data_IF_977393973847
#
_entry.id   IF_977393973847
#
_cell.length_a   1.000
_cell.length_b   1.000
_cell.length_c   1.000
_cell.angle_alpha   90.00
_cell.angle_beta   90.00
_cell.angle_gamma   90.00
#
_symmetry.space_group_name_H-M   'P 1'
#
loop_
_entity.id
_entity.type
_entity.pdbx_description
1 polymer ?
#
# COMPACT_ATOMS: atom_id res chain seq x y z
N UNK A 1 -20.40 4.66 62.46
CA UNK A 1 -19.22 4.02 61.79
C UNK A 1 -18.73 4.46 60.06
N UNK A 2 -17.43 4.32 59.90
CA UNK A 2 -16.79 5.11 58.81
C UNK A 2 -15.86 3.77 57.97
N UNK A 3 -16.62 3.39 56.94
CA UNK A 3 -16.44 2.12 55.79
C UNK A 3 -15.52 2.86 55.82
N UNK A 4 -13.81 2.65 55.62
CA UNK A 4 -12.66 2.76 54.91
C UNK A 4 -12.87 2.14 53.88
N UNK A 5 -12.90 2.25 52.85
CA UNK A 5 -12.79 1.49 51.59
C UNK A 5 -11.08 1.13 51.54
N UNK A 6 -10.53 0.16 51.94
CA UNK A 6 -9.01 -0.09 51.30
C UNK A 6 -8.76 -0.34 50.00
N UNK A 7 -8.59 1.25 49.34
CA UNK A 7 -7.90 0.84 47.65
C UNK A 7 -6.91 -0.07 47.68
N UNK A 8 -7.65 -1.43 47.48
CA UNK A 8 -6.33 -2.27 46.90
C UNK A 8 -5.53 -1.64 45.99
N UNK A 9 -4.09 -2.17 45.62
CA UNK A 9 -3.23 -1.88 45.11
C UNK A 9 -3.50 -2.59 43.45
N UNK A 10 -2.97 -1.80 42.81
CA UNK A 10 -3.59 -2.27 41.16
C UNK A 10 -2.89 -3.36 41.38
N UNK A 11 -3.87 -4.55 40.63
CA UNK A 11 -3.73 -6.05 40.90
C UNK A 11 -2.78 -5.82 39.13
N UNK A 12 -2.58 -6.64 38.87
CA UNK A 12 -1.99 -7.09 37.58
C UNK A 12 -3.10 -7.18 37.06
N UNK A 13 -2.93 -6.75 35.65
CA UNK A 13 -4.49 -7.17 34.65
C UNK A 13 -4.94 -8.61 35.02
N UNK A 14 -6.23 -9.22 34.94
CA UNK A 14 -6.46 -10.56 34.03
C UNK A 14 -5.96 -11.06 33.16
N UNK A 15 -5.33 -11.77 33.28
CA UNK A 15 -4.81 -12.63 31.79
C UNK A 15 -5.91 -12.58 30.65
N UNK A 16 -5.38 -12.56 29.61
CA UNK A 16 -6.13 -11.74 28.59
C UNK A 16 -7.05 -13.30 28.04
N UNK A 17 -7.99 -13.43 27.50
CA UNK A 17 -8.44 -14.49 27.20
C UNK A 17 -7.95 -15.05 25.76
N UNK A 18 -7.21 -16.35 26.12
CA UNK A 18 -6.31 -16.64 25.56
C UNK A 18 -6.60 -17.01 23.81
N UNK A 19 -7.95 -17.24 23.30
CA UNK A 19 -8.98 -17.43 22.64
C UNK A 19 -9.21 -15.88 21.97
N UNK A 20 -9.51 -14.65 22.91
CA UNK A 20 -9.47 -13.27 22.23
C UNK A 20 -7.92 -12.61 21.27
N UNK A 21 -6.96 -13.69 22.06
CA UNK A 21 -5.37 -12.72 21.72
C UNK A 21 -5.55 -13.35 20.42
N UNK A 22 -5.38 -15.05 20.83
CA UNK A 22 -5.32 -15.39 19.18
C UNK A 22 -5.81 -15.02 17.88
N UNK A 23 -7.06 -14.54 17.90
CA UNK A 23 -8.17 -13.72 16.52
C UNK A 23 -7.20 -12.91 16.51
N UNK A 24 -7.03 -11.98 17.48
CA UNK A 24 -6.46 -10.80 17.28
C UNK A 24 -5.02 -10.38 16.77
N UNK A 25 -4.29 -11.85 17.34
CA UNK A 25 -2.93 -12.12 16.20
C UNK A 25 -3.04 -12.04 14.52
N UNK A 26 -3.71 -13.26 14.53
CA UNK A 26 -4.56 -13.77 13.37
C UNK A 26 -5.18 -12.53 12.38
N UNK A 27 -5.93 -11.42 13.06
CA UNK A 27 -6.45 -10.24 11.97
C UNK A 27 -5.53 -9.36 11.70
N UNK A 28 -4.58 -9.11 13.14
CA UNK A 28 -3.08 -8.87 12.92
C UNK A 28 -2.22 -9.24 11.27
N UNK A 29 -1.83 -10.36 11.44
CA UNK A 29 -1.03 -11.21 10.43
C UNK A 29 -1.80 -11.15 9.05
N UNK A 30 -3.04 -11.43 8.69
CA UNK A 30 -3.91 -10.75 8.05
C UNK A 30 -3.78 -9.42 7.29
N UNK A 31 -3.79 -8.11 8.12
CA UNK A 31 -3.80 -6.80 7.87
C UNK A 31 -2.45 -6.77 7.31
N UNK A 32 -1.10 -6.97 8.03
CA UNK A 32 0.03 -7.18 7.68
C UNK A 32 0.34 -7.87 6.61
N UNK A 33 -0.32 -8.77 6.30
CA UNK A 33 0.06 -10.09 4.38
C UNK A 33 -0.68 -8.64 3.47
N UNK A 34 -1.65 -7.88 3.70
CA UNK A 34 -2.49 -7.03 2.49
C UNK A 34 -1.40 -6.10 2.43
N UNK A 35 -1.03 -5.45 3.39
CA UNK A 35 0.10 -4.40 3.39
C UNK A 35 1.15 -4.53 2.42
N UNK A 36 1.55 -6.02 3.06
CA UNK A 36 2.96 -6.38 2.65
C UNK A 36 2.75 -6.72 0.90
N UNK A 37 1.51 -6.90 0.06
CA UNK A 37 1.17 -7.33 -0.77
C UNK A 37 1.22 -6.09 -1.83
N UNK A 38 0.27 -4.81 -1.03
CA UNK A 38 0.42 -3.46 -1.52
C UNK A 38 1.96 -3.13 -1.91
N UNK A 39 2.56 -3.02 -0.79
CA UNK A 39 4.18 -2.30 -0.90
C UNK A 39 4.72 -2.96 -1.81
N UNK A 40 4.82 -4.35 -2.04
CA UNK A 40 5.36 -5.22 -3.22
C UNK A 40 5.05 -4.95 -4.26
N UNK A 41 4.29 -4.83 -4.20
CA UNK A 41 3.55 -4.55 -5.84
C UNK A 41 3.74 -3.01 -6.76
N UNK A 42 4.00 -2.12 -5.36
CA UNK A 42 3.99 -0.90 -5.70
C UNK A 42 5.81 -0.78 -6.18
N UNK A 43 6.52 -1.89 -5.97
CA UNK A 43 8.16 -1.35 -5.73
C UNK A 43 8.37 -2.71 -6.58
N UNK A 44 7.63 -3.71 -7.48
CA UNK A 44 7.78 -4.14 -8.93
C UNK A 44 7.25 -3.49 -9.82
N UNK A 45 6.13 -2.68 -9.59
CA UNK A 45 5.92 -1.66 -10.79
C UNK A 45 6.86 -0.50 -10.59
N UNK A 46 7.38 0.28 -9.62
CA UNK A 46 8.47 1.04 -10.22
C UNK A 46 9.33 1.07 -10.58
N UNK A 47 10.04 -0.40 -10.27
CA UNK A 47 11.21 -0.96 -10.39
C UNK A 47 10.97 -0.76 -12.32
N UNK A 48 10.39 -1.60 -12.69
CA UNK A 48 9.49 -1.46 -13.93
C UNK A 48 9.36 -0.83 -14.93
N UNK A 49 8.59 -0.10 -14.11
CA UNK A 49 8.45 1.53 -15.04
C UNK A 49 9.65 2.79 -14.66
N UNK A 50 10.33 2.50 -14.00
CA UNK A 50 11.54 3.78 -13.84
C UNK A 50 12.92 3.23 -14.02
N UNK A 51 12.65 1.39 -13.37
CA UNK A 51 14.88 1.33 -13.53
C UNK A 51 14.76 0.60 -14.86
N UNK A 52 14.18 0.18 -15.59
CA UNK A 52 13.62 -0.46 -17.07
C UNK A 52 14.46 -2.00 -16.59
N UNK A 53 14.13 -2.69 -15.34
CA UNK A 53 14.46 -3.80 -14.64
C UNK A 53 13.30 -4.86 -15.05
N UNK A 54 13.48 -6.25 -15.69
CA UNK A 54 12.78 -7.31 -15.69
C UNK A 54 12.80 -8.09 -14.26
N UNK A 55 11.79 -8.37 -14.25
CA UNK A 55 11.33 -9.21 -13.08
C UNK A 55 12.04 -10.21 -12.31
N UNK A 56 12.61 -10.71 -11.38
CA UNK A 56 13.48 -11.22 -10.61
C UNK A 56 12.55 -11.80 -9.72
N UNK A 57 12.35 -13.07 -9.26
CA UNK A 57 11.39 -13.67 -8.51
C UNK A 57 12.40 -13.74 -7.20
N UNK A 58 13.43 -13.91 -6.96
CA UNK A 58 14.58 -13.87 -5.97
C UNK A 58 14.61 -12.72 -5.10
N UNK A 59 15.08 -11.64 -5.82
CA UNK A 59 15.06 -10.13 -5.50
C UNK A 59 13.21 -9.90 -4.79
N UNK A 60 12.52 -10.23 -5.53
CA UNK A 60 11.01 -10.26 -5.45
C UNK A 60 10.65 -11.06 -3.82
N UNK A 61 10.92 -11.76 -3.37
CA UNK A 61 11.18 -12.74 -2.21
C UNK A 61 11.72 -11.89 -1.15
N UNK A 62 12.83 -11.84 -1.34
CA UNK A 62 13.77 -10.40 -0.56
C UNK A 62 13.26 -9.46 -0.25
N UNK A 63 12.28 -8.78 -1.00
CA UNK A 63 11.66 -7.49 -0.80
C UNK A 63 10.43 -7.96 0.18
N UNK A 64 9.93 -8.85 0.04
CA UNK A 64 8.66 -9.45 0.75
C UNK A 64 9.43 -9.22 2.14
N UNK A 65 10.65 -10.76 2.39
CA UNK A 65 11.05 -10.62 3.86
C UNK A 65 11.32 -8.90 4.29
N UNK A 66 12.01 -8.33 4.00
CA UNK A 66 12.00 -6.76 4.07
C UNK A 66 10.90 -6.27 4.64
N UNK A 67 10.06 -6.25 3.68
CA UNK A 67 8.85 -5.42 4.09
C UNK A 67 8.31 -6.33 5.31
N UNK A 68 8.03 -7.11 5.56
CA UNK A 68 7.26 -8.34 6.92
C UNK A 68 8.41 -8.18 8.68
N UNK A 69 9.92 -8.34 7.74
CA UNK A 69 10.68 -7.53 9.18
C UNK A 69 10.93 -6.28 9.52
N UNK A 70 10.41 -4.86 8.74
CA UNK A 70 9.72 -3.55 8.63
C UNK A 70 8.05 -3.56 9.27
N UNK A 71 7.50 -4.41 9.00
CA UNK A 71 6.02 -4.58 10.05
C UNK A 71 5.97 -4.65 11.23
N UNK A 72 7.12 -5.47 11.36
CA UNK A 72 7.00 -6.46 12.76
C UNK A 72 7.92 -5.30 13.79
N UNK A 73 9.20 -4.89 13.16
CA UNK A 73 9.50 -3.38 13.77
C UNK A 73 8.72 -2.17 13.76
N UNK A 74 7.26 -2.21 13.05
CA UNK A 74 6.77 -0.90 13.49
C UNK A 74 5.64 -1.91 14.36
N UNK A 75 5.26 -2.72 14.74
CA UNK A 75 4.51 -3.37 15.61
C UNK A 75 5.40 -3.25 16.87
N UNK A 76 6.45 -3.69 16.91
CA UNK A 76 7.07 -3.53 18.21
C UNK A 76 7.37 -1.76 18.53
N UNK A 77 7.39 -0.67 17.83
CA UNK A 77 7.43 0.58 17.90
C UNK A 77 5.64 0.66 18.18
N UNK A 78 4.95 0.30 17.85
CA UNK A 78 3.36 0.67 18.38
C UNK A 78 3.18 0.15 20.21
N UNK A 79 4.12 -1.39 20.26
CA UNK A 79 4.07 -1.51 21.65
C UNK A 79 4.65 -1.32 22.58
N UNK A 80 5.56 -0.14 22.30
CA UNK A 80 6.55 1.07 23.42
C UNK A 80 5.57 1.74 23.53
N UNK A 81 4.78 2.67 22.45
CA UNK A 81 4.01 3.96 22.50
C UNK A 81 3.25 3.79 23.24
N UNK A 82 2.19 2.27 23.13
CA UNK A 82 1.15 1.98 23.97
C UNK A 82 2.00 1.74 25.73
N UNK A 83 2.82 1.48 25.71
CA UNK A 83 3.46 0.72 27.27
C UNK A 83 3.14 2.38 27.72
N UNK A 84 4.47 3.55 26.97
CA UNK A 84 4.14 4.67 27.31
C UNK A 84 2.68 5.38 28.28
N UNK A 85 1.56 5.26 27.06
CA UNK A 85 0.35 5.35 27.27
C UNK A 85 -0.04 4.93 28.54
N UNK A 86 0.15 3.51 28.80
CA UNK A 86 -0.16 2.56 29.65
C UNK A 86 0.00 3.41 31.42
N UNK A 87 1.61 3.05 31.11
CA UNK A 87 2.19 3.77 32.16
C UNK A 87 1.27 5.57 32.58
N UNK A 88 1.31 5.96 31.71
CA UNK A 88 0.45 7.13 32.33
C UNK A 88 -1.00 7.52 32.48
N UNK A 89 -1.19 5.93 31.84
CA UNK A 89 -3.22 6.02 32.14
C UNK A 89 -3.40 5.56 34.06
N UNK A 90 -2.58 4.43 34.37
CA UNK A 90 -2.18 4.23 35.22
C UNK A 90 -2.00 5.13 36.69
N UNK A 91 -1.49 6.59 36.31
CA UNK A 91 -1.12 7.44 37.10
C UNK A 91 -2.19 8.69 37.05
N UNK A 92 -2.87 8.62 35.72
CA UNK A 92 -4.16 9.47 35.22
C UNK A 92 -4.96 9.66 36.46
N UNK A 93 -5.86 10.50 37.17
CA UNK A 93 -6.90 10.74 37.91
C UNK A 93 -8.47 11.84 36.99
N UNK A 94 -9.20 11.07 37.70
CA UNK A 94 -10.42 11.75 36.45
C UNK A 94 -11.23 10.97 35.90
N UNK A 95 -11.80 11.43 34.83
CA UNK A 95 -12.85 10.59 33.75
C UNK A 95 -11.99 11.33 32.17
N UNK A 96 -12.11 10.46 31.42
CA UNK A 96 -11.30 10.58 29.98
C UNK A 96 -12.21 11.98 29.34
N UNK A 97 -11.15 12.92 28.94
CA UNK A 97 -11.85 13.99 27.96
C UNK A 97 -11.94 13.89 26.61
N UNK A 98 -11.31 12.86 26.24
CA UNK A 98 -11.25 12.75 24.28
C UNK A 98 -10.37 11.03 24.39
N UNK A 99 -10.67 10.93 22.95
CA UNK A 99 -10.32 9.54 22.75
C UNK A 99 -8.97 8.50 22.84
N UNK A 100 -8.24 9.70 23.60
CA UNK A 100 -7.30 9.17 23.94
C UNK A 100 -6.27 9.49 24.86
N UNK A 101 -7.48 10.00 25.87
CA UNK A 101 -7.08 9.76 27.18
C UNK A 101 -7.33 9.08 27.76
N UNK A 102 -6.64 7.88 28.14
CA UNK A 102 -6.93 6.63 28.67
C UNK A 102 -6.75 7.11 30.18
N UNK A 103 -7.36 6.49 31.04
CA UNK A 103 -7.19 6.27 32.03
C UNK A 103 -6.78 5.09 33.04
N UNK A 104 -7.08 5.24 34.69
CA UNK A 104 -6.63 3.90 34.84
C UNK A 104 -7.51 2.74 34.79
N UNK A 105 -8.66 2.85 34.35
CA UNK A 105 -9.47 1.43 33.77
C UNK A 105 -9.86 1.52 32.55
N UNK A 106 -8.51 1.97 31.87
CA UNK A 106 -8.54 1.32 30.55
C UNK A 106 -6.74 0.27 30.56
N UNK A 107 -6.32 -0.13 31.88
CA UNK A 107 -5.27 -0.76 32.11
C UNK A 107 -5.64 -1.98 31.19
N UNK A 108 -6.76 -2.67 31.37
CA UNK A 108 -6.60 -4.10 30.64
C UNK A 108 -7.02 -4.07 29.00
N UNK A 109 -7.11 -2.97 28.81
CA UNK A 109 -7.67 -2.56 27.79
C UNK A 109 -6.12 -2.49 26.65
N UNK A 110 -5.57 -1.51 26.96
CA UNK A 110 -3.88 -0.87 27.04
C UNK A 110 -3.11 -2.34 26.93
N UNK A 111 -3.03 -3.07 28.49
CA UNK A 111 -2.54 -4.41 27.98
C UNK A 111 -2.81 -5.28 27.60
N UNK A 112 -4.02 -5.72 26.92
CA UNK A 112 -4.15 -6.89 25.66
C UNK A 112 -3.75 -6.00 24.93
N UNK A 113 -3.69 -4.85 24.51
CA UNK A 113 -3.22 -3.99 22.86
C UNK A 113 -1.37 -4.42 22.77
N UNK A 114 -0.88 -4.26 24.06
CA UNK A 114 0.58 -4.68 24.53
C UNK A 114 0.64 -6.35 23.98
N UNK A 115 -0.26 -7.20 24.42
CA UNK A 115 0.01 -8.84 24.48
C UNK A 115 -0.34 -8.95 22.62
N UNK A 116 -1.16 -8.18 22.11
CA UNK A 116 -1.26 -8.60 20.80
C UNK A 116 -0.15 -8.01 19.69
N UNK A 117 0.04 -6.76 19.72
CA UNK A 117 1.10 -5.68 19.18
C UNK A 117 2.75 -6.67 19.00
N UNK A 118 3.06 -7.44 20.75
CA UNK A 118 3.84 -8.33 20.61
C UNK A 118 3.79 -9.63 19.81
N UNK A 119 2.76 -10.01 19.97
CA UNK A 119 2.88 -11.56 19.81
C UNK A 119 2.82 -11.18 18.14
N UNK A 120 2.34 -10.14 17.22
CA UNK A 120 1.81 -10.09 15.74
C UNK A 120 3.60 -9.72 15.59
N UNK A 121 4.39 -8.84 16.09
CA UNK A 121 6.02 -9.15 16.37
C UNK A 121 6.13 -10.07 15.96
N UNK A 122 6.29 -10.81 17.06
CA UNK A 122 7.15 -12.05 16.33
C UNK A 122 6.56 -13.18 15.72
N UNK A 123 4.94 -13.29 15.44
CA UNK A 123 4.69 -14.16 14.37
C UNK A 123 4.84 -13.61 13.19
N UNK A 124 5.04 -12.29 12.80
CA UNK A 124 5.58 -12.03 11.54
C UNK A 124 7.39 -12.45 11.29
N UNK A 125 8.26 -12.06 12.35
CA UNK A 125 8.94 -12.58 11.99
C UNK A 125 9.63 -14.14 11.90
N UNK A 126 8.91 -14.73 12.80
CA UNK A 126 8.23 -16.05 12.38
C UNK A 126 8.32 -16.43 10.66
N UNK A 127 7.24 -15.84 10.05
CA UNK A 127 6.49 -15.85 8.47
C UNK A 127 7.68 -15.04 7.45
N UNK A 128 8.70 -14.63 7.85
CA UNK A 128 9.60 -13.72 7.40
C UNK A 128 10.30 -15.25 6.62
N UNK A 129 10.42 -16.03 7.46
CA UNK A 129 11.32 -17.09 7.26
C UNK A 129 11.03 -18.47 6.19
N UNK A 130 9.61 -18.09 6.74
CA UNK A 130 7.96 -19.20 6.14
C UNK A 130 8.19 -18.81 4.47
N UNK A 131 9.09 -19.51 3.93
CA UNK A 131 9.13 -20.00 2.17
C UNK A 131 7.67 -19.74 1.49
N UNK A 132 6.88 -20.53 2.21
CA UNK A 132 5.64 -20.82 1.29
C UNK A 132 4.43 -19.28 1.54
N UNK A 133 4.56 -18.81 2.92
CA UNK A 133 4.15 -17.83 3.00
C UNK A 133 4.55 -16.73 2.09
N UNK A 134 5.87 -16.39 2.41
CA UNK A 134 6.22 -15.73 1.15
C UNK A 134 5.87 -15.58 0.19
N UNK A 135 6.17 -16.58 -0.65
CA UNK A 135 5.75 -17.27 -2.13
C UNK A 135 4.12 -16.75 -2.33
N UNK A 136 3.25 -16.81 -1.57
CA UNK A 136 2.33 -16.53 -1.28
C UNK A 136 1.83 -15.08 -1.67
N UNK A 137 2.95 -14.47 -1.11
CA UNK A 137 2.62 -12.86 -1.00
C UNK A 137 3.47 -12.20 -2.22
N UNK A 138 4.11 -12.62 -2.67
CA UNK A 138 4.90 -12.59 -3.99
C UNK A 138 4.00 -12.93 -5.19
N UNK A 139 3.24 -13.91 -5.34
CA UNK A 139 2.31 -14.47 -6.06
C UNK A 139 1.03 -13.05 -6.18
N UNK A 140 0.60 -13.01 -5.10
CA UNK A 140 -0.46 -12.11 -4.62
C UNK A 140 0.08 -10.46 -5.00
N UNK A 141 0.97 -10.05 -5.42
CA UNK A 141 1.92 -8.81 -5.21
C UNK A 141 1.88 -8.73 -6.72
N UNK A 142 2.50 -10.08 -7.76
CA UNK A 142 2.53 -9.72 -8.68
C UNK A 142 1.04 -9.57 -9.71
N UNK A 143 0.45 -10.40 -9.40
CA UNK A 143 -1.33 -10.50 -9.80
C UNK A 143 -1.89 -8.57 -9.73
N UNK A 144 -1.36 -8.14 -8.69
CA UNK A 144 -1.78 -6.98 -8.41
C UNK A 144 -1.42 -6.13 -9.03
N UNK A 145 0.39 -6.12 -9.38
CA UNK A 145 1.13 -4.89 -10.20
C UNK A 145 0.46 -5.29 -11.46
N UNK A 146 0.58 -6.53 -12.30
CA UNK A 146 -0.33 -6.50 -13.38
C UNK A 146 -1.84 -5.75 -13.62
N UNK A 147 -2.45 -6.02 -12.68
CA UNK A 147 -3.84 -5.98 -12.66
C UNK A 147 -3.84 -4.03 -12.69
N UNK A 148 -2.92 -3.63 -11.56
CA UNK A 148 -2.35 -2.03 -11.51
C UNK A 148 -2.23 -1.12 -12.63
N UNK A 149 -1.37 -2.07 -13.41
CA UNK A 149 -0.53 -1.79 -14.96
C UNK A 149 -1.86 -1.64 -15.95
N UNK A 150 -2.42 -3.01 -15.65
CA UNK A 150 -3.33 -3.09 -17.29
C UNK A 150 -4.47 -1.88 -16.97
N UNK A 151 -4.75 -1.73 -15.71
CA UNK A 151 -6.01 -0.84 -15.63
C UNK A 151 -5.45 0.85 -15.94
N UNK A 152 -4.38 0.77 -15.66
CA UNK A 152 -3.75 2.23 -16.05
C UNK A 152 -3.52 2.61 -17.70
N UNK A 153 -3.38 1.74 -18.20
CA UNK A 153 -2.95 1.16 -19.79
C UNK A 153 -4.62 1.73 -20.04
N UNK A 154 -5.87 0.53 -19.90
CA UNK A 154 -6.96 0.91 -20.33
C UNK A 154 -7.61 1.92 -19.93
N UNK A 155 -6.88 2.62 -18.73
CA UNK A 155 -7.84 4.18 -18.32
C UNK A 155 -6.91 4.94 -19.31
N UNK A 156 -5.91 5.04 -19.87
CA UNK A 156 -5.26 6.07 -20.83
C UNK A 156 -5.56 5.88 -22.29
N UNK A 157 -5.53 4.55 -22.70
CA UNK A 157 -6.22 4.42 -24.13
C UNK A 157 -7.62 4.96 -24.01
N UNK A 158 -8.97 5.09 -23.16
CA UNK A 158 -10.06 5.05 -23.25
C UNK A 158 -10.67 6.76 -22.98
N UNK A 159 -9.54 7.15 -22.57
CA UNK A 159 -9.61 8.52 -22.32
C UNK A 159 -8.76 9.56 -23.30
N UNK A 160 -8.52 8.48 -24.06
CA UNK A 160 -8.30 9.13 -25.55
C UNK A 160 -9.46 9.11 -26.39
N UNK A 161 -10.09 10.12 -26.41
CA UNK A 161 -11.41 10.80 -27.17
C UNK A 161 -11.39 9.97 -28.04
N UNK A 162 -12.31 9.23 -28.59
CA UNK A 162 -12.73 8.16 -29.66
C UNK A 162 -12.45 8.99 -30.54
N UNK A 163 -11.80 8.82 -32.17
CA UNK A 163 -12.61 9.16 -33.23
C UNK A 163 -13.60 10.35 -32.81
N UNK A 164 -13.08 11.75 -33.47
CA UNK A 164 -14.39 12.85 -33.33
C UNK A 164 -15.52 12.16 -33.95
N UNK A 165 -16.89 12.55 -32.93
CA UNK A 165 -17.84 12.26 -33.25
C UNK A 165 -18.59 12.69 -34.40
N UNK A 166 -17.72 13.62 -35.22
CA UNK A 166 -18.56 13.69 -36.71
C UNK A 166 -17.55 12.64 -37.51
N UNK A 167 -16.76 12.61 -37.15
CA UNK A 167 -15.70 11.64 -38.60
C UNK A 167 -16.69 10.66 -39.14
N UNK A 168 -17.59 10.07 -38.64
CA UNK A 168 -17.92 8.92 -39.69
C UNK A 168 -18.61 9.90 -40.69
N UNK A 169 -19.19 10.73 -40.24
CA UNK A 169 -20.18 11.85 -41.23
C UNK A 169 -19.22 12.46 -41.83
N UNK A 170 -18.14 12.89 -42.17
CA UNK A 170 -17.26 13.87 -42.19
C UNK A 170 -16.26 13.13 -42.79
N UNK A 171 -16.43 12.11 -42.77
CA UNK A 171 -14.88 10.81 -43.30
C UNK A 171 -14.55 11.07 -44.70
N UNK A 172 -15.87 10.92 -45.73
CA UNK A 172 -15.62 10.84 -47.31
C UNK A 172 -15.06 12.41 -47.33
N UNK A 173 -15.73 13.67 -46.61
CA UNK A 173 -15.07 14.98 -46.93
C UNK A 173 -13.70 15.42 -46.50
N UNK A 174 -13.06 14.48 -45.04
CA UNK A 174 -11.99 14.68 -45.18
C UNK A 174 -11.06 13.64 -45.70
N UNK A 175 -11.16 12.55 -46.59
CA UNK A 175 -10.42 12.09 -47.53
C UNK A 175 -10.37 12.60 -48.57
N UNK A 176 -11.46 13.29 -48.97
CA UNK A 176 -11.63 14.21 -50.07
C UNK A 176 -10.19 15.13 -50.11
N UNK A 177 -10.46 16.00 -49.41
CA UNK A 177 -9.62 17.05 -48.51
C UNK A 177 -8.36 16.47 -48.24
N UNK A 178 -7.91 15.61 -47.88
CA UNK A 178 -6.56 14.96 -47.73
C UNK A 178 -5.88 14.83 -48.92
N UNK A 179 -6.72 14.47 -50.19
CA UNK A 179 -6.06 14.07 -51.40
C UNK A 179 -5.89 15.57 -52.23
N UNK A 180 -7.19 15.74 -52.17
CA UNK A 180 -7.05 17.39 -53.36
C UNK A 180 -6.40 18.67 -52.51
N UNK A 181 -6.30 18.82 -51.34
CA UNK A 181 -6.08 20.02 -50.52
C UNK A 181 -4.46 19.34 -50.03
N UNK A 182 -4.47 19.08 -48.95
CA UNK A 182 -3.33 18.41 -48.55
C UNK A 182 -1.76 17.78 -49.49
N UNK A 183 -2.56 16.29 -49.92
CA UNK A 183 -1.54 15.88 -50.47
C UNK A 183 -1.21 16.50 -51.91
N UNK A 184 -2.48 17.05 -52.46
CA UNK A 184 -2.14 18.41 -53.36
C UNK A 184 -0.96 19.48 -53.29
N UNK A 185 -1.17 19.81 -52.24
CA UNK A 185 0.02 20.84 -51.71
C UNK A 185 1.22 20.34 -50.91
N UNK A 186 1.28 18.77 -50.89
CA UNK A 186 2.93 18.19 -51.09
C UNK A 186 3.00 18.02 -52.02
N UNK A 187 2.84 17.48 -53.20
CA UNK A 187 3.16 17.44 -54.36
C UNK A 187 3.40 18.44 -54.62
N UNK A 188 2.90 19.82 -54.73
CA UNK A 188 3.48 20.69 -54.91
C UNK A 188 4.40 21.60 -54.70
N UNK A 189 4.77 20.95 -53.60
CA UNK A 189 5.75 21.49 -52.83
C UNK A 189 7.44 20.92 -52.97
N UNK A 190 8.68 21.45 -52.95
CA UNK A 190 10.16 21.11 -53.56
C UNK A 190 10.19 20.30 -52.23
N UNK A 191 10.79 19.30 -53.06
CA UNK A 191 11.09 18.09 -51.89
C UNK A 191 12.61 18.93 -50.91
N UNK A 192 12.37 18.01 -49.76
CA UNK A 192 12.94 19.43 -48.81
C UNK A 192 14.60 19.34 -49.02
N UNK A 193 15.10 20.40 -49.24
CA UNK A 193 16.64 20.39 -49.92
C UNK A 193 17.10 20.67 -51.45
N UNK A 194 15.40 20.87 -52.09
CA UNK A 194 15.32 21.55 -53.27
C UNK A 194 16.29 22.94 -52.61
N UNK A 195 16.70 23.91 -52.59
CA UNK A 195 17.32 25.00 -52.62
C UNK A 195 18.48 24.83 -53.10
N UNK A 196 18.43 25.53 -54.54
CA UNK A 196 19.54 25.31 -55.27
C UNK A 196 20.70 26.46 -54.86
N UNK A 197 22.48 26.44 -54.73
CA UNK A 197 23.00 27.73 -54.81
C UNK A 197 22.40 28.67 -54.58
N UNK A 198 22.28 29.55 -53.49
CA UNK A 198 22.01 31.02 -53.95
C UNK A 198 23.06 31.66 -54.70
N UNK A 199 22.95 32.02 -55.60
CA UNK A 199 24.02 32.50 -56.27
C UNK A 199 24.67 34.13 -55.66
N UNK A 200 25.89 34.59 -55.56
CA UNK A 200 26.93 35.49 -55.18
C UNK A 200 26.73 36.60 -56.03
#
# INVERSE_FOLDING_TARGET
MKFGKTRGAPSEPATPDPAALERAVAEGVLISRAAAVVSVANSIVIRALRDDEHFDHERTREAVRTILGRLAAEQREQNERIGGERAKALKAKGRSRHQHDYRRGDDDTLWFREKTYTAVAHRLDELQSDDDFVGDIVAAAVDRAWGDVGAAIVTKVSAVEAVDPAYPVERDQRLRDLVDVDLARLLAQPPPGSDGPRAV
#
